data_IF_322137901364
#
_entry.id   IF_322137901364
#
_cell.length_a   1.000
_cell.length_b   1.000
_cell.length_c   1.000
_cell.angle_alpha   90.00
_cell.angle_beta   90.00
_cell.angle_gamma   90.00
#
_symmetry.space_group_name_H-M   'P 1'
#
loop_
_entity.id
_entity.type
_entity.pdbx_description
1 polymer ?
#
# COMPACT_ATOMS: atom_id res chain seq x y z
N UNK A 1 12.85 31.23 -27.48
CA UNK A 1 11.61 30.27 -26.83
C UNK A 1 11.36 30.12 -25.48
N UNK A 2 10.02 30.73 -24.79
CA UNK A 2 9.92 30.51 -23.47
C UNK A 2 10.37 28.91 -23.02
N UNK A 3 11.19 29.20 -21.77
CA UNK A 3 11.19 27.81 -21.47
C UNK A 3 9.61 27.39 -20.48
N UNK A 4 8.97 26.58 -20.95
CA UNK A 4 7.73 25.93 -20.24
C UNK A 4 8.73 25.61 -18.55
N UNK A 5 7.51 26.04 -17.89
CA UNK A 5 7.99 26.04 -16.12
C UNK A 5 7.54 24.50 -16.03
N UNK A 6 8.01 23.57 -16.26
CA UNK A 6 7.75 22.21 -15.83
C UNK A 6 7.31 22.22 -14.38
N UNK A 7 5.77 22.50 -13.94
CA UNK A 7 5.55 22.39 -12.17
C UNK A 7 5.48 20.78 -12.06
N UNK A 8 6.86 21.07 -11.18
CA UNK A 8 6.86 19.93 -10.27
C UNK A 8 5.50 19.48 -9.44
N UNK A 9 5.00 19.11 -9.76
CA UNK A 9 3.28 18.60 -9.13
C UNK A 9 3.79 18.04 -7.56
N UNK A 10 4.35 18.73 -6.93
CA UNK A 10 4.22 18.02 -5.16
C UNK A 10 2.96 17.84 -4.61
N UNK A 11 3.43 16.19 -4.27
CA UNK A 11 2.65 15.12 -3.65
C UNK A 11 1.82 15.70 -2.80
N UNK A 12 0.41 15.66 -2.73
CA UNK A 12 -0.26 16.61 -1.68
C UNK A 12 -0.27 15.53 -0.51
N UNK A 13 -0.12 16.36 0.85
CA UNK A 13 -0.29 15.79 1.73
C UNK A 13 -1.35 14.22 1.83
N UNK A 14 -2.65 14.55 1.67
CA UNK A 14 -3.70 13.66 1.45
C UNK A 14 -3.30 12.40 0.67
N UNK A 15 -3.34 12.83 -0.90
CA UNK A 15 -2.34 11.90 -1.69
C UNK A 15 -1.58 10.95 -1.36
N UNK A 16 -0.02 11.32 -0.16
CA UNK A 16 0.33 10.47 0.44
C UNK A 16 0.09 9.74 1.26
N UNK A 17 -0.91 10.02 2.15
CA UNK A 17 -1.40 9.24 3.47
C UNK A 17 -2.51 8.35 2.99
N UNK A 18 -3.20 8.72 1.92
CA UNK A 18 -4.05 7.85 1.08
C UNK A 18 -3.33 6.68 0.39
N UNK A 19 -2.21 6.82 -0.20
CA UNK A 19 -1.44 5.65 -0.92
C UNK A 19 -0.84 4.61 -0.32
N UNK A 20 -0.05 5.30 1.24
CA UNK A 20 0.09 4.36 2.40
C UNK A 20 -0.77 3.46 3.09
N UNK A 21 -1.67 4.21 3.31
CA UNK A 21 -3.31 3.34 3.71
C UNK A 21 -3.82 2.28 2.70
N UNK A 22 -3.75 2.74 1.54
CA UNK A 22 -4.05 1.77 0.22
C UNK A 22 -2.56 0.27 0.21
N UNK A 23 -1.81 0.45 -0.23
CA UNK A 23 -0.67 0.17 -0.06
C UNK A 23 -0.58 -1.24 1.65
N UNK A 24 -0.75 -0.46 2.62
CA UNK A 24 -0.96 -0.90 4.07
C UNK A 24 -2.14 -2.40 4.20
N UNK A 25 -3.56 -1.93 3.51
CA UNK A 25 -4.43 -2.80 2.82
C UNK A 25 -4.32 -3.76 1.67
N UNK A 26 -3.34 -3.24 0.66
CA UNK A 26 -3.10 -4.38 -0.77
C UNK A 26 -1.82 -5.12 -0.26
N UNK A 27 -1.16 -4.86 0.55
CA UNK A 27 0.09 -6.01 1.10
C UNK A 27 -0.24 -6.72 2.00
N UNK A 28 -1.64 -6.59 2.88
CA UNK A 28 -2.29 -7.72 3.67
C UNK A 28 -2.98 -8.38 3.01
N UNK A 29 -3.79 -8.17 1.71
CA UNK A 29 -4.32 -9.01 0.84
C UNK A 29 -3.47 -9.92 -0.20
N UNK A 30 -2.45 -9.06 -0.31
CA UNK A 30 -1.26 -10.19 -1.02
C UNK A 30 -1.10 -10.89 -0.01
N UNK A 31 -0.46 -10.67 0.99
CA UNK A 31 -0.01 -11.37 1.80
C UNK A 31 -0.87 -13.21 2.40
N UNK A 32 -2.09 -12.47 2.23
CA UNK A 32 -3.04 -13.67 2.88
C UNK A 32 -3.28 -14.23 1.51
N UNK A 33 -3.45 -14.32 0.32
CA UNK A 33 -3.47 -15.24 -0.94
C UNK A 33 -2.31 -15.87 -1.08
N UNK A 34 -0.87 -15.34 -0.88
CA UNK A 34 0.56 -15.61 -0.68
C UNK A 34 0.51 -17.13 -0.18
N UNK A 35 -0.16 -16.74 1.35
CA UNK A 35 -0.08 -17.78 2.42
C UNK A 35 -1.28 -18.73 2.09
N UNK A 36 -1.82 -18.62 1.25
CA UNK A 36 -3.45 -19.74 0.58
C UNK A 36 -2.70 -21.13 -0.07
N UNK A 37 -1.65 -19.98 -0.61
CA UNK A 37 -0.87 -20.80 -2.29
C UNK A 37 0.58 -21.35 -1.65
N UNK A 38 1.00 -21.02 -0.97
CA UNK A 38 2.81 -21.16 -0.66
C UNK A 38 2.49 -21.88 0.90
N UNK A 39 2.76 -22.84 1.22
CA UNK A 39 2.83 -23.44 2.83
C UNK A 39 4.15 -23.23 3.42
N UNK A 40 5.00 -22.44 2.45
CA UNK A 40 6.72 -22.05 2.98
C UNK A 40 6.79 -20.69 3.81
N UNK A 41 6.85 -20.62 4.77
CA UNK A 41 6.75 -18.86 5.15
C UNK A 41 8.06 -17.97 4.91
N UNK A 42 9.06 -18.95 4.52
CA UNK A 42 10.19 -17.40 4.38
C UNK A 42 9.75 -17.42 2.63
N UNK A 43 9.53 -18.30 1.84
CA UNK A 43 9.27 -17.41 0.49
C UNK A 43 8.05 -16.99 0.28
N UNK A 44 6.95 -16.95 1.42
CA UNK A 44 6.05 -15.63 0.93
C UNK A 44 6.66 -14.64 1.47
N UNK A 45 7.43 -14.58 2.57
CA UNK A 45 8.04 -13.12 2.99
C UNK A 45 8.91 -12.57 2.12
N UNK A 46 9.85 -13.16 0.98
CA UNK A 46 10.50 -12.82 0.08
C UNK A 46 9.80 -12.37 -0.71
N UNK A 47 8.86 -13.07 -1.35
CA UNK A 47 7.49 -12.59 -2.82
C UNK A 47 7.07 -11.28 -2.04
N UNK A 48 6.74 -11.49 -0.74
CA UNK A 48 5.41 -10.36 0.02
C UNK A 48 6.52 -8.79 -0.25
N UNK A 49 7.71 -9.03 0.26
CA UNK A 49 8.70 -7.79 0.28
C UNK A 49 9.15 -7.40 -1.41
N UNK A 50 9.15 -8.48 -2.26
CA UNK A 50 9.32 -7.82 -3.43
C UNK A 50 7.89 -6.81 -4.14
N UNK A 51 6.95 -8.04 -3.98
CA UNK A 51 5.28 -6.85 -4.53
C UNK A 51 5.28 -6.22 -3.81
N UNK A 52 5.44 -5.61 -2.35
CA UNK A 52 5.40 -4.59 -1.33
C UNK A 52 6.06 -3.64 -2.24
N UNK A 53 7.58 -4.06 -2.09
CA UNK A 53 8.91 -2.77 -2.45
C UNK A 53 8.57 -2.91 -3.72
N UNK A 54 7.86 -3.06 -4.84
CA UNK A 54 8.15 -2.90 -6.22
C UNK A 54 6.55 -1.71 -6.04
N UNK A 55 5.74 -2.41 -5.70
CA UNK A 55 4.49 -0.92 -5.00
C UNK A 55 5.10 0.25 -4.58
N UNK A 56 5.60 0.23 -3.53
CA UNK A 56 6.34 1.07 -3.14
C UNK A 56 7.10 1.84 -4.03
N UNK A 57 7.89 1.44 -4.86
CA UNK A 57 8.86 1.68 -6.10
C UNK A 57 7.97 2.40 -7.19
N UNK A 58 7.04 2.01 -7.61
CA UNK A 58 6.14 2.23 -8.54
C UNK A 58 5.67 3.77 -8.30
N UNK A 59 4.92 3.48 -7.00
CA UNK A 59 3.86 4.67 -6.49
C UNK A 59 5.61 5.48 -6.19
N UNK A 60 6.53 5.60 -5.92
CA UNK A 60 7.78 6.84 -6.15
C UNK A 60 8.12 7.17 -6.94
N UNK A 61 8.36 6.04 -8.34
CA UNK A 61 8.48 6.77 -9.51
C UNK A 61 7.44 7.40 -10.37
N UNK A 62 6.10 7.38 -9.58
CA UNK A 62 4.78 8.28 -10.56
C UNK A 62 4.80 7.09 -11.55
N UNK A 63 4.70 5.67 -11.37
CA UNK A 63 4.45 5.01 -11.91
C UNK A 63 2.88 4.33 -12.48
N UNK A 64 2.82 4.35 -10.69
CA UNK A 64 1.22 4.30 -10.54
C UNK A 64 0.91 6.00 -9.86
N UNK A 65 -0.05 6.56 -11.15
CA UNK A 65 -0.66 8.17 -10.40
C UNK A 65 -1.71 7.65 -9.65
N UNK A 66 -2.36 8.38 -8.98
CA UNK A 66 -3.07 8.02 -7.35
C UNK A 66 -4.54 7.38 -7.90
N UNK A 67 -4.90 7.52 -9.29
CA UNK A 67 -6.29 6.48 -10.00
C UNK A 67 -5.78 5.20 -9.87
N UNK A 68 -4.86 4.83 -10.10
CA UNK A 68 -4.32 3.19 -10.14
C UNK A 68 -4.29 2.26 -9.18
N UNK A 69 -3.81 3.19 -7.95
CA UNK A 69 -4.21 2.18 -6.67
C UNK A 69 -5.43 1.70 -5.93
N UNK A 70 -6.42 2.83 -6.26
CA UNK A 70 -7.28 2.46 -5.87
C UNK A 70 -8.36 1.26 -6.97
N UNK A 71 -8.25 0.95 -8.30
CA UNK A 71 -8.45 0.06 -9.06
C UNK A 71 -7.48 -1.07 -9.10
N UNK A 72 -6.31 -1.65 -8.38
CA UNK A 72 -5.49 -2.16 -8.21
C UNK A 72 -6.66 -2.90 -6.73
N UNK A 73 -7.16 -2.20 -5.66
CA UNK A 73 -7.45 -2.30 -4.57
C UNK A 73 -8.82 -3.24 -5.01
N UNK A 74 -9.13 -2.61 -5.86
CA UNK A 74 -10.49 -2.82 -6.28
C UNK A 74 -10.94 -4.46 -7.25
N UNK A 75 -9.55 -5.00 -7.73
CA UNK A 75 -9.55 -5.64 -8.61
C UNK A 75 -9.09 -7.13 -7.52
N UNK A 76 -8.11 -6.41 -6.43
CA UNK A 76 -7.70 -7.71 -5.38
C UNK A 76 -8.81 -7.73 -4.35
N UNK A 77 -9.79 -6.89 -4.38
CA UNK A 77 -11.08 -7.39 -3.20
C UNK A 77 -12.15 -8.28 -4.10
N UNK A 78 -12.10 -7.93 -5.37
CA UNK A 78 -12.85 -9.02 -6.24
C UNK A 78 -11.91 -10.52 -5.83
N UNK A 79 -11.15 -10.81 -6.16
CA UNK A 79 -10.30 -11.86 -5.69
C UNK A 79 -10.57 -12.60 -4.40
N UNK A 80 -10.64 -11.73 -3.64
CA UNK A 80 -11.12 -11.77 -2.37
C UNK A 80 -12.15 -12.52 -2.22
N UNK A 81 -13.14 -12.30 -3.18
CA UNK A 81 -14.26 -13.35 -3.41
C UNK A 81 -14.36 -15.13 -3.39
N UNK A 82 -13.45 -14.93 -3.82
CA UNK A 82 -12.58 -16.48 -3.86
C UNK A 82 -12.79 -16.95 -2.80
N UNK A 83 -13.27 -18.33 -2.12
CA UNK A 83 -13.06 -18.69 -1.03
C UNK A 83 -11.44 -19.75 -0.76
N UNK A 84 -11.06 -20.15 -2.48
CA UNK A 84 -9.81 -20.60 -2.31
C UNK A 84 -8.64 -19.80 -2.32
N UNK A 85 -8.91 -18.14 -2.27
CA UNK A 85 -7.75 -17.40 -1.92
C UNK A 85 -7.66 -17.16 -0.78
N UNK A 86 -8.60 -17.68 0.04
CA UNK A 86 -8.56 -17.25 1.68
C UNK A 86 -8.17 -17.84 2.63
N UNK A 87 -7.58 -19.07 2.16
CA UNK A 87 -7.15 -20.30 2.51
C UNK A 87 -8.21 -20.86 4.06
N UNK A 88 -9.40 -20.80 4.02
CA UNK A 88 -10.11 -20.73 4.92
C UNK A 88 -10.43 -19.82 5.72
N UNK A 89 -9.85 -18.89 5.61
CA UNK A 89 -10.28 -17.68 6.72
C UNK A 89 -11.71 -16.73 6.16
N UNK A 90 -12.66 -16.40 6.95
CA UNK A 90 -13.67 -16.23 6.96
C UNK A 90 -13.37 -14.64 6.46
N UNK A 91 -14.27 -14.16 5.77
CA UNK A 91 -14.55 -12.58 5.11
C UNK A 91 -14.15 -11.31 5.64
N UNK A 92 -14.27 -11.48 6.86
CA UNK A 92 -14.41 -10.60 8.50
C UNK A 92 -13.25 -10.49 8.73
N UNK A 93 -12.84 -11.57 9.29
CA UNK A 93 -10.91 -11.61 9.37
C UNK A 93 -10.13 -10.80 8.86
N UNK A 94 -10.16 -11.40 7.47
CA UNK A 94 -9.67 -10.79 6.24
C UNK A 94 -9.44 -9.50 6.34
N UNK A 95 -11.07 -8.53 6.13
CA UNK A 95 -11.49 -7.63 5.94
C UNK A 95 -10.74 -6.22 7.36
N UNK A 96 -10.93 -6.97 8.67
CA UNK A 96 -10.30 -6.61 9.87
C UNK A 96 -8.79 -6.18 10.05
N UNK A 97 -8.08 -7.34 9.54
CA UNK A 97 -6.83 -7.34 9.00
C UNK A 97 -5.69 -6.24 7.79
N UNK A 98 -6.64 -6.44 7.12
CA UNK A 98 -6.59 -5.46 5.39
C UNK A 98 -6.87 -3.90 6.37
N UNK A 99 -8.08 -3.64 6.94
CA UNK A 99 -8.13 -2.33 7.39
C UNK A 99 -7.23 -2.21 8.62
N UNK A 100 -6.79 -2.62 9.31
CA UNK A 100 -6.07 -2.55 9.99
C UNK A 100 -4.66 -2.50 10.14
N UNK A 101 -4.24 -3.11 8.65
CA UNK A 101 -2.55 -2.74 8.64
C UNK A 101 -2.63 -1.12 7.85
N UNK A 102 -3.82 -1.16 6.89
CA UNK A 102 -3.99 -0.10 5.75
C UNK A 102 -4.05 1.72 6.95
N UNK A 103 -4.76 1.38 8.44
CA UNK A 103 -4.53 1.85 9.08
C UNK A 103 -3.36 1.87 10.22
N UNK A 104 -2.16 1.10 10.33
CA UNK A 104 -1.21 1.05 10.69
C UNK A 104 -0.33 1.93 9.74
N UNK A 105 0.03 1.89 8.34
CA UNK A 105 0.77 2.49 7.28
C UNK A 105 -0.22 3.41 7.43
N UNK A 106 -0.76 4.07 7.66
CA UNK A 106 -1.19 5.69 7.30
C UNK A 106 -0.70 6.21 8.99
N UNK A 107 -0.70 5.53 10.17
CA UNK A 107 -0.45 5.72 11.12
C UNK A 107 1.15 6.41 11.14
N UNK A 108 1.95 4.82 11.13
CA UNK A 108 3.20 5.35 10.45
C UNK A 108 3.90 6.35 9.40
N UNK A 109 3.24 6.82 8.58
CA UNK A 109 3.67 7.64 7.37
C UNK A 109 3.21 9.11 8.11
N UNK A 110 1.81 9.30 8.78
CA UNK A 110 1.66 10.21 9.21
C UNK A 110 2.74 10.78 11.15
N UNK A 111 3.08 9.45 11.67
CA UNK A 111 4.34 9.77 12.40
C UNK A 111 5.17 10.29 11.97
N UNK A 112 5.95 9.41 10.99
CA UNK A 112 7.14 9.99 10.25
C UNK A 112 7.00 11.61 9.97
N UNK A 113 5.98 11.83 9.04
CA UNK A 113 5.98 13.02 8.63
C UNK A 113 5.85 14.24 9.80
N UNK A 114 5.27 14.14 10.72
CA UNK A 114 5.07 15.00 12.22
C UNK A 114 6.51 15.15 13.05
N UNK A 115 7.16 13.90 12.55
CA UNK A 115 8.81 14.47 13.21
C UNK A 115 9.22 15.17 12.30
N UNK A 116 9.31 15.12 11.05
CA UNK A 116 10.07 15.59 9.85
C UNK A 116 9.61 17.26 10.02
N UNK A 117 8.03 17.27 10.24
CA UNK A 117 7.52 18.82 10.75
C UNK A 117 8.17 19.39 12.09
N UNK A 118 8.32 18.48 12.72
CA UNK A 118 8.67 19.39 13.81
C UNK A 118 10.50 19.43 13.49
N UNK A 119 11.12 18.55 13.25
CA UNK A 119 12.66 18.95 12.97
C UNK A 119 12.30 19.70 12.19
N UNK A 120 11.98 20.48 10.90
CA UNK A 120 12.35 21.41 9.92
C UNK A 120 11.27 22.68 10.24
N UNK A 121 10.98 22.63 11.58
CA UNK A 121 11.16 23.78 12.38
C UNK A 121 11.82 24.38 13.55
N UNK A 122 12.46 23.53 13.58
CA UNK A 122 13.97 23.42 14.95
C UNK A 122 14.59 23.68 14.48
N UNK A 123 15.19 23.49 13.05
CA UNK A 123 16.30 23.73 12.08
C UNK A 123 15.58 24.60 10.93
#
# INVERSE_FOLDING_TARGET
APVASSSKKSFSSLELISSAGLTGFEGTLLIIILKSLIPSPGIIVAIACILIGGMIYGQNRRILEGKDLPILITITLLLMLFPFLRGGLAISVVAILAILSGAAAIAITALFRLIYRFLSRLL
#
